data_IF_146052393497
#
_entry.id   IF_146052393497
#
_cell.length_a   1.000
_cell.length_b   1.000
_cell.length_c   1.000
_cell.angle_alpha   90.00
_cell.angle_beta   90.00
_cell.angle_gamma   90.00
#
_symmetry.space_group_name_H-M   'P 1'
#
loop_
_entity.id
_entity.type
_entity.pdbx_description
1 polymer ?
#
# COMPACT_ATOMS: atom_id res chain seq x y z
N UNK A 1 0.51 -4.52 -16.44
CA UNK A 1 0.94 -3.24 -16.63
C UNK A 1 1.69 -3.07 -15.38
N UNK A 2 2.06 -3.43 -14.29
CA UNK A 2 2.87 -3.26 -13.27
C UNK A 2 3.22 -4.83 -12.56
N UNK A 3 2.56 -5.74 -12.74
CA UNK A 3 2.79 -7.27 -12.64
C UNK A 3 3.53 -7.58 -13.35
N UNK A 4 3.92 -6.90 -14.70
CA UNK A 4 4.97 -7.41 -15.81
C UNK A 4 6.27 -6.62 -15.89
N UNK A 5 6.09 -5.87 -14.84
CA UNK A 5 7.38 -4.64 -14.90
C UNK A 5 8.10 -5.05 -13.69
N UNK A 6 9.57 -5.04 -13.66
CA UNK A 6 10.66 -4.46 -13.08
C UNK A 6 10.45 -3.64 -11.64
N UNK A 7 9.15 -2.71 -11.66
CA UNK A 7 9.15 -1.96 -10.89
C UNK A 7 8.37 -2.40 -9.69
N UNK A 8 9.30 -1.68 -8.29
CA UNK A 8 8.38 -2.14 -7.45
C UNK A 8 7.21 -1.47 -6.64
N UNK A 9 6.48 -1.85 -6.74
CA UNK A 9 4.97 -1.82 -6.31
C UNK A 9 4.40 -1.90 -4.97
N UNK A 10 3.58 -1.01 -4.23
CA UNK A 10 3.25 -0.77 -3.01
C UNK A 10 1.80 -0.31 -3.06
N UNK A 11 0.90 -0.97 -2.40
CA UNK A 11 -0.32 -0.78 -2.23
C UNK A 11 -0.94 0.33 -0.88
N UNK A 12 -1.73 1.03 -1.17
CA UNK A 12 -1.80 2.18 0.23
C UNK A 12 -3.32 2.42 -0.04
N UNK A 13 -3.77 1.86 1.41
CA UNK A 13 -4.96 2.38 1.83
C UNK A 13 -4.87 3.98 2.51
N UNK A 14 -5.35 4.71 1.46
CA UNK A 14 -5.47 6.26 1.82
C UNK A 14 -7.04 6.64 2.48
N UNK A 15 -6.74 7.35 3.56
CA UNK A 15 -7.48 8.09 4.54
C UNK A 15 -8.41 6.78 5.41
N UNK A 16 -7.44 6.63 6.41
CA UNK A 16 -6.96 5.45 7.47
C UNK A 16 -7.35 6.34 8.86
N UNK A 17 -7.58 7.70 8.61
CA UNK A 17 -8.00 7.92 9.95
C UNK A 17 -10.14 7.75 9.56
N UNK A 18 -10.48 7.28 8.79
CA UNK A 18 -11.98 6.91 8.43
C UNK A 18 -12.42 5.49 8.94
N UNK A 19 -13.55 4.97 9.26
CA UNK A 19 -13.50 3.52 9.12
C UNK A 19 -13.56 3.22 7.90
N UNK A 20 -12.76 1.94 8.03
CA UNK A 20 -12.26 0.99 6.58
C UNK A 20 -13.82 0.18 6.37
N UNK A 21 -14.37 0.82 5.43
CA UNK A 21 -15.19 -0.08 4.65
C UNK A 21 -14.99 -1.29 3.37
N UNK A 22 -15.57 -2.43 3.17
CA UNK A 22 -15.61 -3.34 2.74
C UNK A 22 -15.68 -3.22 1.40
N UNK A 23 -14.59 -3.40 0.39
CA UNK A 23 -13.77 -3.27 -0.85
C UNK A 23 -15.16 -4.27 -1.67
N UNK A 24 -15.77 -4.00 -2.46
CA UNK A 24 -16.70 -4.63 -3.03
C UNK A 24 -15.69 -4.92 -4.39
N UNK A 25 -14.95 -5.52 -4.72
CA UNK A 25 -13.82 -6.24 -5.29
C UNK A 25 -13.68 -8.15 -5.10
N UNK A 26 -13.61 -8.62 -6.17
CA UNK A 26 -13.77 -10.16 -5.47
C UNK A 26 -12.94 -10.53 -5.04
N UNK A 27 -11.87 -9.74 -4.37
CA UNK A 27 -10.26 -10.18 -3.57
C UNK A 27 -10.45 -8.82 -2.80
N UNK A 28 -10.02 -9.18 -1.58
CA UNK A 28 -9.77 -7.42 -0.39
C UNK A 28 -8.15 -7.50 -0.96
N UNK A 29 -7.71 -6.04 -0.18
CA UNK A 29 -6.24 -5.77 -0.53
C UNK A 29 -5.36 -5.97 -0.15
N UNK A 30 -5.73 -6.89 0.85
CA UNK A 30 -4.72 -8.15 1.29
C UNK A 30 -4.45 -9.39 0.77
N UNK A 31 -5.16 -10.29 0.39
CA UNK A 31 -5.29 -11.14 -0.51
C UNK A 31 -4.71 -10.84 -1.59
N UNK A 32 -4.72 -9.37 -2.35
CA UNK A 32 -4.45 -9.22 -3.46
C UNK A 32 -3.39 -9.16 -3.29
N UNK A 33 -2.11 -8.56 -2.66
CA UNK A 33 -1.38 -8.29 -2.08
C UNK A 33 -0.37 -9.14 -1.93
N UNK A 34 -0.96 -10.54 -1.53
CA UNK A 34 -0.48 -11.97 -0.82
C UNK A 34 -0.19 -12.91 -2.40
N UNK A 35 -1.11 -12.51 -3.03
CA UNK A 35 -1.42 -13.62 -4.42
C UNK A 35 -0.36 -12.49 -5.34
N UNK A 36 0.00 -11.51 -5.51
CA UNK A 36 1.24 -10.87 -6.61
C UNK A 36 2.19 -10.35 -5.58
N UNK A 37 2.44 -11.12 -4.35
CA UNK A 37 3.98 -10.98 -3.47
C UNK A 37 4.47 -9.34 -3.48
N UNK A 38 3.30 -8.66 -3.39
CA UNK A 38 3.23 -7.42 -2.31
C UNK A 38 3.66 -7.06 -1.01
N UNK A 39 4.34 -6.08 -0.70
CA UNK A 39 4.02 -5.62 0.76
C UNK A 39 1.80 -5.79 1.09
N UNK A 40 2.23 -6.19 2.55
CA UNK A 40 0.86 -5.88 3.00
C UNK A 40 0.93 -4.01 2.50
N UNK A 41 -1.03 -4.31 2.64
CA UNK A 41 -1.22 -2.98 2.56
C UNK A 41 -0.77 -1.57 3.61
N UNK A 42 -0.14 -0.36 3.02
CA UNK A 42 0.41 0.32 3.84
C UNK A 42 -0.93 1.67 4.03
N UNK A 43 -1.53 1.83 5.62
CA UNK A 43 -2.36 2.57 6.09
C UNK A 43 -2.12 4.12 5.85
N UNK A 44 -2.33 4.80 5.47
CA UNK A 44 -2.02 6.10 5.31
C UNK A 44 -3.01 7.46 5.56
N UNK A 45 -3.33 8.19 6.09
CA UNK A 45 -3.53 9.70 6.33
C UNK A 45 -3.10 10.41 6.43
N UNK A 46 -3.37 11.52 5.09
CA UNK A 46 -3.06 12.78 5.50
C UNK A 46 -3.13 13.86 6.20
N UNK A 47 -4.35 13.38 6.92
CA UNK A 47 -5.08 14.25 8.21
C UNK A 47 -3.99 13.48 9.83
N UNK A 48 -2.82 12.48 9.63
CA UNK A 48 -1.93 12.24 10.29
C UNK A 48 -0.81 11.97 9.81
N UNK A 49 -0.01 13.16 9.41
CA UNK A 49 1.02 13.28 9.03
C UNK A 49 2.33 13.48 9.64
N UNK A 50 2.18 13.70 10.96
CA UNK A 50 3.18 13.63 12.67
C UNK A 50 3.44 11.91 12.63
N UNK A 51 2.63 10.92 12.32
CA UNK A 51 2.50 9.97 12.75
C UNK A 51 2.65 9.34 11.21
N UNK A 52 2.05 9.63 10.86
CA UNK A 52 2.03 8.53 9.25
C UNK A 52 3.45 8.57 8.11
N UNK A 53 4.61 9.52 8.74
CA UNK A 53 5.43 9.70 7.35
C UNK A 53 6.28 8.69 7.21
N UNK A 54 5.99 7.37 7.91
CA UNK A 54 6.84 6.38 7.67
C UNK A 54 6.26 5.58 6.11
N UNK A 55 5.72 5.91 5.24
CA UNK A 55 5.49 5.47 3.66
C UNK A 55 6.18 6.10 3.28
N UNK A 56 7.33 7.25 3.47
CA UNK A 56 8.25 7.64 2.53
C UNK A 56 9.14 6.89 2.80
N UNK A 57 9.87 6.61 3.60
CA UNK A 57 10.42 6.01 3.64
C UNK A 57 10.68 4.42 3.46
N UNK A 58 9.47 3.54 3.27
CA UNK A 58 8.98 2.34 2.91
C UNK A 58 9.27 2.48 1.08
N UNK A 59 8.64 3.70 0.91
CA UNK A 59 8.88 3.91 -1.07
C UNK A 59 10.42 4.32 -1.53
N UNK A 60 10.90 5.13 -0.40
CA UNK A 60 12.49 5.33 -0.72
C UNK A 60 13.05 3.95 -0.57
N UNK A 61 12.96 2.98 0.33
CA UNK A 61 12.97 1.84 0.25
C UNK A 61 13.48 0.75 -0.53
N UNK A 62 11.64 0.71 -1.03
CA UNK A 62 11.57 -0.24 -2.45
C UNK A 62 11.64 0.43 -3.81
N UNK A 63 12.14 1.79 -3.81
CA UNK A 63 12.45 2.28 -5.10
C UNK A 63 14.50 1.81 -5.08
N UNK A 64 15.23 1.98 -4.01
CA UNK A 64 16.59 2.08 -3.95
C UNK A 64 16.57 0.44 -3.99
N UNK A 65 16.05 -0.64 -3.56
CA UNK A 65 16.62 -1.61 -3.41
C UNK A 65 15.38 -2.57 -3.81
N UNK A 66 15.02 -3.41 -5.45
CA UNK A 66 13.86 -3.66 -6.06
C UNK A 66 14.27 -5.06 -5.86
#
# INVERSE_FOLDING_TARGET
>A
HYMDSGIPCVVVGSKADLIEVKQHHGMSPSEFCYKHRLPSPLHFSALLTHTHTHIYSKLTWAAMYP
#
